data_IF_532789096705
#
_entry.id   IF_532789096705
#
_cell.length_a   1.000
_cell.length_b   1.000
_cell.length_c   1.000
_cell.angle_alpha   90.00
_cell.angle_beta   90.00
_cell.angle_gamma   90.00
#
_symmetry.space_group_name_H-M   'P 1'
#
loop_
_entity.id
_entity.type
_entity.pdbx_description
1 polymer ?
#
# COMPACT_ATOMS: atom_id res chain seq x y z
N UNK A 1 -32.82 -7.97 8.75
CA UNK A 1 -31.61 -6.80 8.16
C UNK A 1 -31.35 -8.07 6.56
N UNK A 2 -31.24 -8.06 6.00
CA UNK A 2 -30.87 -9.11 4.60
C UNK A 2 -29.54 -8.74 4.46
N UNK A 3 -28.48 -9.95 4.08
CA UNK A 3 -27.74 -10.05 3.84
C UNK A 3 -27.03 -8.79 2.54
N UNK A 4 -27.77 -8.64 1.88
CA UNK A 4 -27.76 -7.49 0.74
C UNK A 4 -27.82 -6.34 1.70
N UNK A 5 -28.69 -5.84 2.45
CA UNK A 5 -28.76 -4.63 3.65
C UNK A 5 -27.46 -4.67 4.36
N UNK A 6 -27.10 -6.00 4.49
CA UNK A 6 -25.87 -5.97 5.85
C UNK A 6 -24.50 -5.49 4.92
N UNK A 7 -24.66 -6.33 3.68
CA UNK A 7 -23.12 -5.82 2.73
C UNK A 7 -23.40 -4.93 2.31
N UNK A 8 -24.02 -3.99 2.17
CA UNK A 8 -24.43 -2.55 1.32
C UNK A 8 -24.13 -2.52 -0.08
N UNK A 9 -24.36 -3.55 -0.66
CA UNK A 9 -24.19 -4.11 -2.18
C UNK A 9 -24.44 -2.02 -3.02
N UNK A 10 -23.50 -2.24 -3.59
CA UNK A 10 -23.74 -1.08 -4.68
C UNK A 10 -23.16 0.03 -3.28
N UNK A 11 -22.65 0.33 -2.36
CA UNK A 11 -22.46 1.62 -1.47
C UNK A 11 -21.02 1.53 -1.85
N UNK A 12 -20.34 2.61 -2.07
CA UNK A 12 -18.58 3.06 -1.49
C UNK A 12 -18.31 3.50 -0.41
N UNK A 13 -17.26 2.83 0.15
CA UNK A 13 -16.55 4.03 1.35
C UNK A 13 -15.42 4.56 0.63
N UNK A 14 -15.50 6.01 1.45
CA UNK A 14 -14.29 6.78 1.89
C UNK A 14 -13.16 6.11 2.81
N UNK A 15 -12.15 5.67 2.47
CA UNK A 15 -11.07 4.79 3.38
C UNK A 15 -10.30 5.93 4.00
N UNK A 16 -10.15 7.43 3.92
CA UNK A 16 -9.31 8.01 4.03
C UNK A 16 -7.61 8.34 3.69
N UNK A 17 -7.23 9.13 4.08
CA UNK A 17 -6.17 9.45 2.82
C UNK A 17 -5.04 8.76 3.84
N UNK A 18 -3.69 7.73 2.81
CA UNK A 18 -2.92 7.84 3.76
C UNK A 18 -1.27 7.77 3.54
N UNK A 19 -0.32 8.07 4.14
CA UNK A 19 1.22 8.81 3.39
C UNK A 19 1.97 7.50 3.69
N UNK A 20 3.09 7.21 2.91
CA UNK A 20 3.70 6.38 2.63
C UNK A 20 4.95 6.97 2.90
N UNK A 21 5.47 6.85 4.14
CA UNK A 21 6.98 7.46 4.77
C UNK A 21 7.90 6.55 4.07
N UNK A 22 9.03 6.87 3.64
CA UNK A 22 9.89 6.48 2.69
C UNK A 22 10.64 5.11 3.85
N UNK A 23 10.97 4.89 5.57
CA UNK A 23 11.26 4.20 6.40
C UNK A 23 10.38 3.18 6.10
N UNK A 24 8.92 3.40 6.40
CA UNK A 24 7.91 2.61 6.61
C UNK A 24 7.79 1.96 5.42
N UNK A 25 7.91 2.18 4.25
CA UNK A 25 8.10 1.57 2.47
C UNK A 25 9.60 0.46 2.91
N UNK A 26 10.56 1.13 3.47
CA UNK A 26 11.80 0.40 3.30
C UNK A 26 11.92 -1.04 4.23
N UNK A 27 11.44 -0.81 5.26
CA UNK A 27 11.08 -1.74 6.51
C UNK A 27 9.99 -2.94 5.81
N UNK A 28 8.84 -2.53 5.03
CA UNK A 28 8.32 -3.56 4.30
C UNK A 28 8.82 -4.24 3.34
N UNK A 29 9.37 -3.60 2.66
CA UNK A 29 10.38 -4.09 1.47
C UNK A 29 11.00 -5.04 2.00
N UNK A 30 11.83 -4.91 3.11
CA UNK A 30 13.02 -5.86 3.56
C UNK A 30 12.20 -6.75 3.65
N UNK A 31 11.32 -6.96 4.03
CA UNK A 31 10.48 -7.90 4.96
C UNK A 31 9.81 -9.12 4.18
N UNK A 32 9.16 -8.61 3.09
CA UNK A 32 8.07 -8.58 2.14
C UNK A 32 8.39 -8.87 0.72
N UNK A 33 9.42 -7.68 0.60
CA UNK A 33 9.37 -7.10 -1.08
C UNK A 33 10.91 -6.77 -1.53
N UNK A 34 11.71 -7.33 -1.24
CA UNK A 34 13.40 -6.75 -1.09
C UNK A 34 13.80 -6.71 -2.69
N UNK A 35 12.95 -6.16 -3.54
CA UNK A 35 13.45 -5.21 -4.73
C UNK A 35 14.30 -4.18 -4.72
N UNK A 36 15.03 -3.87 -5.21
CA UNK A 36 16.05 -2.53 -4.94
C UNK A 36 15.10 -1.20 -5.41
N UNK A 37 14.67 -1.04 -5.79
CA UNK A 37 13.66 0.00 -6.32
C UNK A 37 13.15 0.58 -4.63
N UNK A 38 12.60 -0.68 -3.94
CA UNK A 38 12.12 -0.28 -2.81
C UNK A 38 12.72 -0.21 -1.15
N UNK A 39 14.08 -0.33 -1.48
CA UNK A 39 14.42 -0.75 -0.52
C UNK A 39 16.07 0.67 -0.61
N UNK A 40 16.02 1.20 -1.82
CA UNK A 40 17.67 2.28 -1.67
C UNK A 40 16.73 3.09 -2.81
N UNK A 41 17.07 4.88 -2.02
CA UNK A 41 16.51 5.94 -2.71
C UNK A 41 17.16 6.25 -4.19
N UNK A 42 18.83 5.87 -4.11
CA UNK A 42 19.43 5.96 -5.05
C UNK A 42 19.95 4.79 -6.05
N UNK A 43 19.30 3.97 -6.01
CA UNK A 43 19.78 2.88 -7.07
C UNK A 43 17.93 3.05 -7.27
N UNK A 44 16.98 3.43 -6.88
CA UNK A 44 15.82 3.24 -7.25
C UNK A 44 15.78 4.74 -8.95
N UNK A 45 16.12 5.76 -8.23
CA UNK A 45 16.30 6.61 -9.49
C UNK A 45 17.01 6.22 -10.53
N UNK A 46 17.59 4.70 -10.75
CA UNK A 46 18.02 4.59 -11.80
C UNK A 46 17.47 2.99 -12.45
N UNK A 47 16.11 2.96 -11.98
CA UNK A 47 14.98 2.04 -12.02
C UNK A 47 13.90 2.59 -13.10
N UNK A 48 13.07 1.54 -13.46
CA UNK A 48 12.34 1.87 -14.40
C UNK A 48 10.95 3.22 -13.72
N UNK A 49 10.81 2.95 -12.65
CA UNK A 49 9.92 4.01 -11.28
C UNK A 49 10.45 5.16 -11.35
N UNK A 50 12.05 5.46 -11.51
CA UNK A 50 12.60 6.78 -11.51
C UNK A 50 12.93 7.67 -10.05
N UNK A 51 12.22 6.67 -8.85
CA UNK A 51 12.74 6.66 -7.81
C UNK A 51 12.12 5.81 -6.49
N UNK A 52 12.31 6.33 -5.47
CA UNK A 52 11.46 5.07 -4.25
C UNK A 52 10.14 4.79 -4.19
N UNK A 53 9.38 3.71 -4.61
CA UNK A 53 8.18 3.37 -3.92
C UNK A 53 8.18 2.50 -3.27
N UNK A 54 6.34 2.67 -2.85
CA UNK A 54 6.10 1.66 -1.87
C UNK A 54 5.78 0.10 -2.41
N UNK A 55 6.05 -0.62 -2.15
CA UNK A 55 5.73 -1.98 -3.26
C UNK A 55 4.21 -2.26 -3.37
N UNK A 56 3.81 -3.35 -4.19
CA UNK A 56 1.97 -3.16 -4.57
C UNK A 56 1.70 -3.64 -3.40
N UNK A 57 2.46 -5.02 -2.61
CA UNK A 57 2.18 -5.49 -1.70
C UNK A 57 1.67 -4.52 -0.55
N UNK A 58 2.49 -3.77 -0.10
CA UNK A 58 2.58 -2.83 0.75
C UNK A 58 1.35 -1.77 0.58
N UNK A 59 0.85 -1.37 -0.56
CA UNK A 59 0.00 -0.91 -0.69
C UNK A 59 -1.28 -1.59 -0.85
N UNK A 60 -1.31 -2.73 -0.68
CA UNK A 60 -3.04 -3.93 -0.63
C UNK A 60 -2.68 -4.04 0.87
N UNK A 61 -1.80 -4.40 1.49
CA UNK A 61 -2.07 -4.38 3.15
C UNK A 61 -2.29 -3.34 3.51
N UNK A 62 -2.24 -1.75 3.52
CA UNK A 62 -2.61 -0.89 3.62
C UNK A 62 -3.83 -0.70 3.37
N UNK A 63 -4.20 -0.91 2.25
CA UNK A 63 -6.06 -0.36 1.79
C UNK A 63 -6.88 -1.78 2.53
N UNK A 64 -6.13 -2.82 2.98
CA UNK A 64 -7.03 -3.61 3.74
C UNK A 64 -7.08 -3.55 4.70
N UNK A 65 -6.09 -2.87 5.70
CA UNK A 65 -5.60 -1.84 7.38
C UNK A 65 -6.72 -1.07 7.33
N UNK A 66 -7.48 -0.14 6.19
CA UNK A 66 -7.90 1.03 6.24
C UNK A 66 -9.82 0.16 5.99
N UNK A 67 -9.60 -0.53 5.14
CA UNK A 67 -11.00 -1.62 4.70
C UNK A 67 -11.87 -2.04 6.24
N UNK A 68 -10.77 -2.31 6.81
CA UNK A 68 -11.36 -2.87 8.09
C UNK A 68 -12.34 -2.25 9.72
N UNK A 69 -12.36 -0.69 8.84
CA UNK A 69 -12.98 0.09 9.77
C UNK A 69 -14.67 -0.07 9.76
#
# INVERSE_FOLDING_TARGET
MTLDEFFRIGTTVTLGPHTFEPEAIKAFARKYDPQIFHIDEEAAKKSVLGGLCASGWHTAATWMKLNLE
#
